data_IF_107259787004
#
_entry.id   IF_107259787004
#
_cell.length_a   1.000
_cell.length_b   1.000
_cell.length_c   1.000
_cell.angle_alpha   90.00
_cell.angle_beta   90.00
_cell.angle_gamma   90.00
#
_symmetry.space_group_name_H-M   'P 1'
#
loop_
_entity.id
_entity.type
_entity.pdbx_description
1 polymer ?
#
# COMPACT_ATOMS: atom_id res chain seq x y z
N UNK A 1 11.97 15.91 -75.03
CA UNK A 1 13.33 16.27 -74.65
C UNK A 1 12.54 16.87 -72.89
N UNK A 2 14.02 17.00 -72.15
CA UNK A 2 13.91 16.63 -70.37
C UNK A 2 12.49 17.56 -69.44
N UNK A 3 11.73 16.87 -68.91
CA UNK A 3 10.86 17.84 -68.06
C UNK A 3 11.99 18.17 -66.82
N UNK A 4 12.19 19.30 -66.49
CA UNK A 4 12.68 19.98 -65.26
C UNK A 4 11.85 19.65 -64.11
N UNK A 5 12.40 18.57 -63.25
CA UNK A 5 11.63 18.66 -62.09
C UNK A 5 12.20 19.86 -61.31
N UNK A 6 11.32 20.71 -61.04
CA UNK A 6 11.34 21.76 -59.75
C UNK A 6 11.71 21.27 -58.00
N UNK A 7 13.15 20.93 -57.79
CA UNK A 7 13.57 20.68 -56.18
C UNK A 7 13.54 21.65 -55.68
N UNK A 8 12.28 22.54 -55.09
CA UNK A 8 12.32 23.49 -54.10
C UNK A 8 13.20 22.89 -52.71
N UNK A 9 14.25 23.51 -52.50
CA UNK A 9 14.62 22.94 -51.14
C UNK A 9 14.21 23.08 -49.93
N UNK A 10 14.21 22.98 -49.10
CA UNK A 10 13.67 23.40 -47.15
C UNK A 10 14.97 24.33 -47.17
N UNK A 11 13.91 25.46 -46.93
CA UNK A 11 14.20 26.73 -46.03
C UNK A 11 14.83 26.71 -44.81
N UNK A 12 15.92 27.07 -44.37
CA UNK A 12 16.21 27.24 -42.66
C UNK A 12 15.29 27.12 -41.98
N UNK A 13 14.06 28.29 -42.31
CA UNK A 13 13.25 29.00 -41.51
C UNK A 13 11.91 28.04 -41.30
N UNK A 14 11.96 27.42 -42.64
CA UNK A 14 10.65 26.13 -42.49
C UNK A 14 11.04 24.90 -41.69
N UNK A 15 12.68 24.71 -41.71
CA UNK A 15 13.08 23.43 -40.21
C UNK A 15 13.23 24.05 -39.05
N UNK A 16 13.69 25.42 -38.49
CA UNK A 16 13.35 25.75 -37.22
C UNK A 16 11.83 26.33 -37.00
N UNK A 17 10.91 26.03 -37.49
CA UNK A 17 9.65 26.20 -37.21
C UNK A 17 9.13 24.48 -36.51
N UNK A 18 9.88 23.54 -37.70
CA UNK A 18 9.15 22.50 -37.76
C UNK A 18 9.98 21.92 -36.10
N UNK A 19 11.01 22.18 -35.87
CA UNK A 19 11.84 21.69 -35.11
C UNK A 19 11.52 22.32 -33.45
N UNK A 20 10.90 23.67 -33.74
CA UNK A 20 9.92 24.79 -32.38
C UNK A 20 8.92 23.63 -32.11
N UNK A 21 8.00 23.29 -33.36
CA UNK A 21 6.92 22.87 -33.02
C UNK A 21 6.78 21.46 -32.23
N UNK A 22 8.07 20.21 -32.65
CA UNK A 22 8.15 19.28 -32.03
C UNK A 22 8.39 19.47 -31.07
N UNK A 23 9.20 20.13 -30.35
CA UNK A 23 9.88 20.17 -29.23
C UNK A 23 8.91 20.75 -28.07
N UNK A 24 8.22 21.65 -28.27
CA UNK A 24 7.00 21.69 -27.47
C UNK A 24 5.78 20.73 -27.60
N UNK A 25 5.58 19.96 -28.25
CA UNK A 25 4.91 18.55 -28.36
C UNK A 25 5.46 17.90 -28.17
N UNK A 26 6.60 17.33 -27.80
CA UNK A 26 7.66 16.91 -27.21
C UNK A 26 7.18 16.65 -25.65
N UNK A 27 7.62 17.83 -25.24
CA UNK A 27 7.47 18.53 -23.87
C UNK A 27 6.00 17.94 -23.24
N UNK A 28 4.83 18.33 -24.00
CA UNK A 28 3.80 18.22 -23.43
C UNK A 28 3.65 16.73 -23.32
N UNK A 29 4.03 15.83 -24.26
CA UNK A 29 3.89 14.26 -24.22
C UNK A 29 4.51 13.84 -23.06
N UNK A 30 6.01 14.46 -23.11
CA UNK A 30 6.81 13.57 -21.58
C UNK A 30 6.05 14.64 -20.21
N UNK A 31 5.13 15.78 -19.94
CA UNK A 31 4.93 15.52 -19.06
C UNK A 31 3.95 14.61 -18.83
N UNK A 32 2.69 15.00 -19.97
CA UNK A 32 1.60 13.97 -19.60
C UNK A 32 1.61 12.60 -18.56
N UNK A 33 2.96 12.32 -19.99
CA UNK A 33 3.32 10.30 -19.47
C UNK A 33 3.59 10.18 -18.10
N UNK A 34 4.62 11.40 -17.64
CA UNK A 34 4.92 11.04 -16.32
C UNK A 34 3.92 11.00 -15.41
N UNK A 35 3.18 12.30 -15.38
CA UNK A 35 2.03 12.07 -14.52
C UNK A 35 0.83 10.94 -14.81
N UNK A 36 1.00 10.53 -15.75
CA UNK A 36 0.29 9.19 -15.65
C UNK A 36 0.91 7.93 -14.87
N UNK A 37 1.92 7.68 -15.11
CA UNK A 37 3.31 6.57 -14.57
C UNK A 37 3.02 7.21 -13.12
N UNK A 38 3.28 8.25 -12.36
CA UNK A 38 2.60 8.73 -11.16
C UNK A 38 1.30 8.50 -10.41
N UNK A 39 0.85 8.47 -11.40
CA UNK A 39 -1.14 8.96 -10.73
C UNK A 39 -0.80 6.80 -10.82
N UNK A 40 -0.52 6.24 -11.98
CA UNK A 40 -0.55 4.48 -12.11
C UNK A 40 0.23 3.93 -10.48
N UNK A 41 1.22 4.35 -10.25
CA UNK A 41 2.36 3.52 -9.21
C UNK A 41 1.30 3.92 -8.39
N UNK A 42 0.95 5.42 -8.05
CA UNK A 42 0.05 5.95 -6.34
C UNK A 42 -1.21 4.88 -6.65
N UNK A 43 -1.77 4.48 -7.43
CA UNK A 43 -2.93 3.80 -7.26
C UNK A 43 -3.06 2.08 -6.75
N UNK A 44 -1.69 1.84 -7.70
CA UNK A 44 -1.37 0.53 -7.35
C UNK A 44 -0.88 0.23 -5.67
N UNK A 45 -0.06 1.69 -5.54
CA UNK A 45 0.35 1.23 -3.80
C UNK A 45 -0.72 1.01 -2.79
N UNK A 46 -1.82 2.23 -3.55
CA UNK A 46 -3.03 2.44 -2.12
C UNK A 46 -3.72 0.71 -2.76
N UNK A 47 -4.13 0.09 -3.99
CA UNK A 47 -4.68 -1.25 -4.06
C UNK A 47 -3.93 -2.66 -3.18
N UNK A 48 -2.82 -1.98 -2.64
CA UNK A 48 -1.78 -2.93 -2.30
C UNK A 48 -1.89 -2.79 -0.68
N UNK A 49 -2.21 -1.45 -0.43
CA UNK A 49 -2.36 -1.37 0.85
C UNK A 49 -3.60 -1.56 1.38
N UNK A 50 -4.75 -1.63 0.55
CA UNK A 50 -6.32 -2.31 1.09
C UNK A 50 -6.23 -3.71 1.16
N UNK A 51 -5.26 -4.27 -0.14
CA UNK A 51 -5.52 -6.18 -0.21
C UNK A 51 -4.57 -6.56 1.22
N UNK A 52 -3.61 -5.88 1.58
CA UNK A 52 -2.45 -6.15 3.04
C UNK A 52 -3.51 -6.17 3.93
N UNK A 53 -4.03 -4.86 3.91
CA UNK A 53 -5.02 -4.62 5.34
C UNK A 53 -6.01 -5.86 5.25
N UNK A 54 -6.49 -5.78 3.85
CA UNK A 54 -7.91 -7.09 4.21
C UNK A 54 -7.71 -8.65 4.43
N UNK A 55 -6.03 -8.35 3.65
CA UNK A 55 -5.63 -10.03 4.08
C UNK A 55 -5.52 -10.68 5.55
N UNK A 56 -4.72 -9.52 6.21
CA UNK A 56 -4.30 -9.27 7.79
C UNK A 56 -5.96 -9.38 8.44
N UNK A 57 -6.69 -8.35 8.19
CA UNK A 57 -8.34 -8.77 8.93
C UNK A 57 -9.08 -9.82 8.52
N UNK A 58 -8.47 -10.42 7.59
CA UNK A 58 -9.42 -12.16 7.11
C UNK A 58 -8.32 -12.85 8.28
N UNK A 59 -7.30 -13.03 7.90
CA UNK A 59 -6.90 -13.59 9.30
C UNK A 59 -7.10 -14.07 10.14
N UNK A 60 -6.93 -12.55 10.70
CA UNK A 60 -7.60 -12.58 12.15
C UNK A 60 -8.60 -13.00 12.67
N UNK A 61 -9.89 -12.33 11.65
CA UNK A 61 -11.04 -13.20 11.39
C UNK A 61 -11.11 -14.52 11.59
N UNK A 62 -10.82 -14.85 10.52
CA UNK A 62 -10.80 -16.67 10.63
C UNK A 62 -10.07 -17.38 12.00
N UNK A 63 -9.23 -16.74 13.18
CA UNK A 63 -8.45 -17.33 13.61
C UNK A 63 -9.40 -16.94 14.95
N UNK A 64 -10.23 -15.41 15.07
CA UNK A 64 -10.89 -15.37 16.16
C UNK A 64 -12.33 -16.10 16.23
N UNK A 65 -12.56 -16.37 14.79
CA UNK A 65 -13.73 -17.83 14.52
C UNK A 65 -13.84 -19.22 15.50
N UNK A 66 -12.26 -19.63 15.23
CA UNK A 66 -11.90 -20.22 15.35
C UNK A 66 -11.81 -20.91 17.23
N UNK A 67 -12.27 -20.08 17.71
CA UNK A 67 -11.96 -20.07 19.24
C UNK A 67 -10.36 -20.33 20.24
N UNK A 68 -9.54 -20.29 19.11
CA UNK A 68 -8.41 -20.29 19.79
C UNK A 68 -7.45 -18.96 20.33
N UNK A 69 -6.90 -19.69 21.16
CA UNK A 69 -5.49 -18.22 21.78
C UNK A 69 -4.81 -18.06 20.37
N UNK A 70 -4.83 -16.65 20.14
CA UNK A 70 -3.76 -16.35 19.48
C UNK A 70 -3.02 -15.09 19.80
N UNK A 71 -1.62 -15.18 19.36
CA UNK A 71 -1.22 -14.13 19.86
C UNK A 71 -0.59 -12.87 18.22
N UNK A 72 -0.78 -11.51 18.38
CA UNK A 72 -0.20 -10.55 17.01
C UNK A 72 0.88 -10.09 17.52
N UNK A 73 2.14 -10.21 16.74
CA UNK A 73 3.77 -9.97 17.08
C UNK A 73 3.74 -8.75 16.19
N UNK A 74 4.34 -7.42 16.24
CA UNK A 74 4.54 -6.54 15.46
C UNK A 74 6.27 -5.99 15.84
N UNK A 75 6.88 -6.70 14.62
CA UNK A 75 8.11 -6.09 14.62
C UNK A 75 8.54 -5.20 14.02
N UNK A 76 8.87 -3.45 14.41
CA UNK A 76 8.61 -2.58 14.09
C UNK A 76 10.10 -2.48 12.66
N UNK A 77 10.99 -2.91 13.45
CA UNK A 77 12.18 -2.70 12.70
C UNK A 77 12.28 -3.42 11.64
N UNK A 78 11.65 -4.68 11.30
CA UNK A 78 11.99 -5.59 10.34
C UNK A 78 10.44 -5.81 9.75
N UNK A 79 9.71 -4.61 10.00
CA UNK A 79 8.65 -4.62 9.12
C UNK A 79 7.38 -5.63 9.27
N UNK A 80 7.62 -6.56 10.01
CA UNK A 80 6.76 -7.83 10.34
C UNK A 80 5.61 -7.70 11.23
N UNK A 81 4.94 -8.16 10.89
CA UNK A 81 3.50 -8.87 11.33
C UNK A 81 3.35 -10.28 11.76
N UNK A 82 3.69 -10.96 12.72
CA UNK A 82 2.63 -12.23 12.33
C UNK A 82 2.37 -12.48 13.60
N UNK A 83 0.97 -13.63 13.01
CA UNK A 83 -0.31 -13.72 13.91
C UNK A 83 0.23 -15.16 14.23
N UNK A 84 -0.30 -15.65 15.53
CA UNK A 84 0.66 -17.01 15.69
C UNK A 84 -0.54 -17.60 16.37
N UNK A 85 -1.11 -19.05 16.49
CA UNK A 85 -2.01 -19.94 17.18
C UNK A 85 -0.72 -21.39 17.51
N UNK A 86 -1.74 -22.07 18.39
CA UNK A 86 -0.88 -23.44 18.25
C UNK A 86 -1.16 -24.31 17.26
N UNK A 87 -1.54 -23.60 16.65
CA UNK A 87 -1.45 -25.11 14.99
C UNK A 87 -0.81 -24.61 13.61
N UNK A 88 -1.01 -22.82 13.78
CA UNK A 88 -0.69 -21.92 12.08
C UNK A 88 0.03 -20.30 13.22
N UNK A 89 1.65 -20.49 11.93
CA UNK A 89 1.99 -18.99 12.17
C UNK A 89 2.18 -18.59 10.99
N UNK A 90 1.23 -17.34 10.83
CA UNK A 90 1.17 -16.39 9.40
C UNK A 90 2.51 -15.38 9.82
N UNK A 91 3.05 -15.14 8.34
CA UNK A 91 4.17 -13.97 8.35
C UNK A 91 3.41 -13.02 7.44
N UNK A 92 3.59 -12.07 7.63
CA UNK A 92 3.20 -10.96 6.94
C UNK A 92 4.15 -10.05 6.78
N UNK A 93 5.41 -9.85 5.81
CA UNK A 93 6.18 -8.83 5.75
C UNK A 93 6.64 -8.28 4.32
N UNK A 94 6.49 -7.34 4.49
CA UNK A 94 6.50 -6.71 3.04
C UNK A 94 7.75 -5.01 2.89
N UNK A 95 8.40 -4.97 3.01
CA UNK A 95 9.85 -4.27 2.92
C UNK A 95 9.09 -2.51 2.54
N UNK A 96 8.31 -2.32 2.17
CA UNK A 96 7.63 -1.57 1.75
C UNK A 96 6.58 -0.43 2.39
N UNK A 97 6.37 -1.58 3.60
CA UNK A 97 4.89 -1.11 4.34
C UNK A 97 5.72 -1.11 6.05
N UNK A 98 5.24 -0.44 6.89
CA UNK A 98 4.79 -0.23 8.07
C UNK A 98 3.65 -0.54 8.59
N UNK A 99 3.43 -1.47 9.52
CA UNK A 99 2.34 -2.30 10.43
C UNK A 99 1.65 -1.07 11.53
N UNK A 100 0.61 -0.80 11.69
CA UNK A 100 0.04 0.09 13.19
C UNK A 100 -1.00 -1.27 13.12
N UNK A 101 -1.33 -1.54 14.82
CA UNK A 101 -2.30 -2.27 15.04
C UNK A 101 -2.93 -1.70 16.71
N UNK A 102 -4.04 -1.35 16.73
CA UNK A 102 -5.04 -0.99 17.70
C UNK A 102 -5.86 -1.61 18.14
N UNK A 103 -5.52 -2.17 19.23
CA UNK A 103 -6.32 -3.32 20.11
C UNK A 103 -7.21 -2.73 21.42
N UNK A 104 -8.89 -3.03 20.94
CA UNK A 104 -9.48 -2.34 22.50
C UNK A 104 -9.06 -3.16 24.01
N UNK A 105 -8.76 -3.29 24.59
CA UNK A 105 -8.95 -4.09 25.38
C UNK A 105 -9.22 -3.76 27.40
N UNK A 106 -10.16 -4.12 27.77
CA UNK A 106 -10.05 -3.64 29.28
C UNK A 106 -10.64 -2.16 29.21
N UNK A 107 -10.78 -1.40 28.19
CA UNK A 107 -10.85 -0.01 27.82
C UNK A 107 -9.47 1.15 27.90
N UNK A 108 -8.92 -0.07 27.76
CA UNK A 108 -6.92 0.43 27.33
C UNK A 108 -7.10 0.40 25.88
N UNK A 109 -6.71 0.92 25.07
CA UNK A 109 -6.09 1.46 23.79
C UNK A 109 -4.48 0.72 23.60
N UNK A 110 -4.28 -0.90 23.08
CA UNK A 110 -3.17 -0.80 23.25
C UNK A 110 -2.65 -0.63 21.83
N UNK A 111 -1.56 -0.26 21.61
CA UNK A 111 -0.67 0.41 20.32
C UNK A 111 0.37 -0.17 20.01
N UNK A 112 1.31 -0.22 19.21
CA UNK A 112 2.57 -0.98 18.26
C UNK A 112 3.05 0.63 18.10
N UNK A 113 2.48 1.93 17.81
CA UNK A 113 2.77 3.06 17.94
C UNK A 113 3.36 3.82 18.36
N UNK A 114 3.73 3.30 19.88
CA UNK A 114 4.68 4.47 21.09
C UNK A 114 5.29 3.94 20.94
N UNK A 115 6.04 3.29 20.15
CA UNK A 115 7.75 3.37 19.87
C UNK A 115 8.39 2.26 20.33
N UNK A 116 7.59 1.21 20.71
CA UNK A 116 8.09 -0.43 21.09
C UNK A 116 8.79 -0.72 19.80
N UNK A 117 9.94 -1.43 19.76
CA UNK A 117 10.92 -2.03 18.93
C UNK A 117 9.89 -3.53 18.74
N UNK A 118 9.11 -3.44 19.16
CA UNK A 118 8.70 -5.09 19.27
C UNK A 118 7.12 -5.27 20.27
N UNK A 119 6.24 -5.14 19.78
CA UNK A 119 4.81 -5.08 20.55
C UNK A 119 4.19 -6.67 19.98
N UNK A 120 3.12 -7.12 21.86
CA UNK A 120 3.03 -8.37 21.90
C UNK A 120 1.66 -8.18 22.18
N UNK A 121 0.42 -8.94 21.60
CA UNK A 121 -0.56 -9.24 21.42
C UNK A 121 -1.53 -9.79 21.85
N UNK A 122 -1.32 -10.83 22.85
CA UNK A 122 -2.47 -12.44 23.22
C UNK A 122 -4.00 -11.68 23.86
N UNK A 123 -4.42 -12.51 22.36
CA UNK A 123 -6.09 -12.59 22.31
C UNK A 123 -6.58 -14.10 22.83
N UNK A 124 -7.63 -13.98 23.78
CA UNK A 124 -8.79 -14.98 24.50
C UNK A 124 -9.99 -14.74 23.96
N UNK A 125 -10.61 -15.44 22.71
CA UNK A 125 -11.36 -15.39 22.03
C UNK A 125 -12.50 -15.78 22.43
N UNK A 126 -12.21 -16.42 23.71
CA UNK A 126 -13.35 -16.96 24.64
C UNK A 126 -14.16 -15.74 25.76
N UNK A 127 -12.74 -15.51 25.87
CA UNK A 127 -13.25 -14.24 27.02
C UNK A 127 -13.41 -12.76 26.46
N UNK A 128 -13.01 -12.90 25.24
CA UNK A 128 -13.46 -11.61 24.23
C UNK A 128 -13.94 -12.03 23.16
N UNK A 129 -15.62 -11.74 23.44
CA UNK A 129 -16.23 -12.51 22.25
C UNK A 129 -16.26 -11.43 20.95
N UNK A 130 -16.20 -10.29 20.99
CA UNK A 130 -15.79 -9.27 19.54
C UNK A 130 -14.50 -8.61 20.66
N UNK A 131 -13.65 -8.46 19.11
CA UNK A 131 -12.67 -7.19 19.48
C UNK A 131 -12.59 -6.23 18.35
N UNK A 132 -12.43 -4.67 19.14
CA UNK A 132 -12.48 -3.93 17.97
C UNK A 132 -10.84 -3.76 17.82
N UNK A 133 -10.75 -3.78 16.21
CA UNK A 133 -9.17 -3.63 15.71
C UNK A 133 -9.28 -2.61 14.70
N UNK A 134 -8.30 -1.71 15.16
CA UNK A 134 -7.84 -0.93 13.72
C UNK A 134 -6.66 -1.21 13.29
N UNK A 135 -6.60 -1.21 12.11
CA UNK A 135 -4.99 -1.36 11.43
C UNK A 135 -4.93 -0.49 10.11
N UNK A 136 -3.49 0.12 10.33
CA UNK A 136 -2.92 1.76 9.79
C UNK A 136 -1.18 0.67 8.98
N UNK A 137 -1.82 0.91 7.89
CA UNK A 137 -0.91 0.33 7.16
C UNK A 137 0.08 1.54 6.29
N UNK A 138 1.08 2.17 6.99
CA UNK A 138 2.27 2.94 6.17
C UNK A 138 3.22 2.73 4.67
N UNK A 139 2.74 3.22 3.76
CA UNK A 139 3.89 2.98 2.69
C UNK A 139 4.87 3.95 2.60
N UNK A 140 6.47 3.24 2.40
CA UNK A 140 7.67 3.66 2.17
C UNK A 140 7.13 5.48 1.23
N UNK A 141 6.42 5.50 0.58
CA UNK A 141 6.05 6.69 -0.52
C UNK A 141 5.21 7.84 0.39
N UNK A 142 4.73 6.97 1.58
CA UNK A 142 3.62 8.38 2.21
C UNK A 142 2.10 7.90 2.27
N UNK A 143 2.13 7.43 1.71
CA UNK A 143 0.68 6.76 1.27
C UNK A 143 0.16 5.95 2.83
N UNK A 144 -0.75 6.31 2.98
CA UNK A 144 -1.52 5.20 3.98
C UNK A 144 -2.72 4.92 3.76
N UNK A 145 -3.36 3.81 4.27
CA UNK A 145 -4.63 3.41 4.72
C UNK A 145 -5.03 2.50 6.07
N UNK A 146 -5.87 3.16 6.54
CA UNK A 146 -6.51 2.51 7.31
C UNK A 146 -7.98 1.93 7.68
N UNK A 147 -8.29 0.71 8.53
CA UNK A 147 -9.36 0.07 8.47
C UNK A 147 -9.57 -0.15 10.01
N UNK A 148 -10.84 0.05 10.25
CA UNK A 148 -11.26 -0.53 11.75
C UNK A 148 -12.42 -1.16 11.25
N UNK A 149 -12.59 -2.36 12.29
CA UNK A 149 -13.56 -3.33 12.01
C UNK A 149 -13.82 -3.67 13.29
N UNK A 150 -14.77 -5.02 13.46
CA UNK A 150 -14.90 -5.79 14.77
C UNK A 150 -15.17 -7.18 14.75
N UNK A 151 -13.95 -7.62 15.17
CA UNK A 151 -14.13 -9.22 14.63
C UNK A 151 -15.26 -9.88 15.59
N UNK A 152 -15.94 -10.51 15.04
CA UNK A 152 -16.52 -11.28 15.72
C UNK A 152 -17.23 -12.38 16.19
N UNK A 153 -17.30 -13.69 17.24
CA UNK A 153 -17.33 -15.14 17.19
C UNK A 153 -19.05 -14.68 16.68
N UNK A 154 -19.58 -14.84 16.18
CA UNK A 154 -20.93 -15.31 15.42
C UNK A 154 -21.20 -16.81 15.83
#
# INVERSE_FOLDING_TARGET
MKKINNSSGLTLVEVLAVIAILSIVTVLIISISSTGFKISKNTETNAFLHQEANYIISVLNKLHKQNKNYEILIENDDQKLTIKNDSETITISEKQFVYYLYIMKDNEELTNKDGNEITKFTINPLEQKTLNVRIEIESSSGEQYEIITTLSRL
#
